data_IF_044254885432
#
_entry.id   IF_044254885432
#
_cell.length_a   1.000
_cell.length_b   1.000
_cell.length_c   1.000
_cell.angle_alpha   90.00
_cell.angle_beta   90.00
_cell.angle_gamma   90.00
#
_symmetry.space_group_name_H-M   'P 1'
#
loop_
_entity.id
_entity.type
_entity.pdbx_description
1 polymer ?
#
# COMPACT_ATOMS: atom_id res chain seq x y z
N UNK A 1 2.79 4.10 0.76
CA UNK A 1 4.16 3.49 -0.03
C UNK A 1 5.16 3.19 1.31
N UNK A 2 5.92 2.25 1.55
CA UNK A 2 6.77 2.30 2.68
C UNK A 2 7.73 2.18 2.29
N UNK A 3 8.89 2.87 2.71
CA UNK A 3 10.19 2.47 2.09
C UNK A 3 11.03 2.12 3.50
N UNK A 4 12.03 1.09 3.02
CA UNK A 4 13.33 0.78 3.44
C UNK A 4 14.46 1.40 3.73
N UNK A 5 14.69 3.14 3.62
CA UNK A 5 15.86 3.38 3.87
C UNK A 5 17.17 3.79 2.31
N UNK A 6 16.41 2.26 1.64
CA UNK A 6 17.69 2.14 0.65
C UNK A 6 17.07 2.19 -0.70
N UNK A 7 16.25 2.85 -1.20
CA UNK A 7 15.50 2.85 -2.37
C UNK A 7 14.55 1.88 -2.50
N UNK A 8 14.32 0.90 -1.24
CA UNK A 8 13.60 0.16 -1.64
C UNK A 8 12.26 0.40 -1.24
N UNK A 9 11.12 0.12 -1.79
CA UNK A 9 9.69 0.05 -1.17
C UNK A 9 8.67 -1.16 -1.00
N UNK A 10 7.81 -1.06 -0.51
CA UNK A 10 7.33 -2.25 0.28
C UNK A 10 5.67 -2.92 -1.13
N UNK A 11 5.88 -3.95 -1.47
CA UNK A 11 4.59 -4.02 -2.52
C UNK A 11 3.95 -5.08 -1.74
N UNK A 12 2.80 -5.86 -2.03
CA UNK A 12 2.14 -7.00 -1.70
C UNK A 12 1.19 -7.51 -2.38
N UNK A 13 0.50 -8.72 -2.75
CA UNK A 13 -0.09 -9.16 -3.49
C UNK A 13 -1.06 -9.59 -2.98
N UNK A 14 -2.27 -9.30 -3.55
CA UNK A 14 -3.67 -9.50 -2.66
C UNK A 14 -3.70 -11.14 -3.03
N UNK A 15 -4.25 -11.77 -1.59
CA UNK A 15 -5.13 -13.48 -1.93
C UNK A 15 -5.99 -13.42 -2.94
N UNK A 16 -5.89 -14.75 -3.30
CA UNK A 16 -6.32 -15.08 -4.89
C UNK A 16 -7.79 -14.79 -4.72
N UNK A 17 -8.72 -15.08 -3.85
CA UNK A 17 -10.04 -15.21 -3.18
C UNK A 17 -10.68 -14.10 -3.09
N UNK A 18 -9.87 -12.70 -3.36
CA UNK A 18 -10.38 -11.25 -2.89
C UNK A 18 -10.97 -10.85 -3.98
N UNK A 19 -11.66 -9.99 -3.91
CA UNK A 19 -11.59 -9.04 -5.16
C UNK A 19 -10.70 -8.12 -5.72
N UNK A 20 -9.79 -8.02 -7.08
CA UNK A 20 -8.61 -8.10 -7.28
C UNK A 20 -7.90 -8.63 -7.16
N UNK A 21 -8.33 -10.36 -6.64
CA UNK A 21 -6.99 -11.52 -6.19
C UNK A 21 -6.04 -11.55 -7.35
N UNK A 22 -4.99 -10.97 -6.88
CA UNK A 22 -3.47 -11.60 -6.87
C UNK A 22 -3.04 -10.58 -7.69
N UNK A 23 -3.46 -9.45 -7.76
CA UNK A 23 -2.66 -8.14 -8.02
C UNK A 23 -1.92 -7.44 -6.85
N UNK A 24 -0.76 -6.75 -7.45
CA UNK A 24 0.17 -6.37 -6.21
C UNK A 24 -0.40 -4.88 -6.38
N UNK A 25 -0.27 -4.72 -4.79
CA UNK A 25 -0.78 -3.06 -4.08
C UNK A 25 0.32 -2.81 -3.48
N UNK A 26 0.31 -1.27 -3.14
CA UNK A 26 0.95 -0.42 -1.70
C UNK A 26 -0.10 -0.86 -0.62
N UNK A 27 0.52 -1.43 0.54
CA UNK A 27 -0.33 -2.15 1.96
C UNK A 27 -1.03 -1.23 2.42
N UNK A 28 -2.36 -1.25 2.64
CA UNK A 28 -3.10 -0.48 3.60
C UNK A 28 -4.64 -1.59 3.52
N UNK A 29 -5.43 -0.25 3.71
CA UNK A 29 -6.78 -1.17 4.32
C UNK A 29 -8.00 0.14 4.13
N UNK A 30 -8.73 -0.22 4.39
CA UNK A 30 -10.12 -0.08 4.56
C UNK A 30 -10.12 0.92 5.98
N UNK A 31 -10.73 2.20 6.22
CA UNK A 31 -10.54 2.60 7.47
C UNK A 31 -12.02 2.48 8.00
N UNK A 32 -11.96 2.16 9.50
CA UNK A 32 -13.15 1.20 9.92
C UNK A 32 -14.07 2.83 10.72
N UNK A 33 -14.93 2.96 10.71
CA UNK A 33 -16.04 4.24 11.43
C UNK A 33 -15.95 4.65 12.33
N UNK A 34 -15.60 5.98 12.47
CA UNK A 34 -14.38 7.17 13.71
C UNK A 34 -13.64 6.56 13.39
N UNK A 35 -12.81 5.84 12.59
CA UNK A 35 -11.04 5.81 12.69
C UNK A 35 -10.40 6.87 11.99
N UNK A 36 -9.46 7.57 12.09
CA UNK A 36 -8.97 8.41 11.71
C UNK A 36 -7.79 7.79 10.23
N UNK A 37 -7.15 8.39 9.69
CA UNK A 37 -6.80 7.90 8.39
C UNK A 37 -5.41 6.79 9.09
N UNK A 38 -4.11 7.91 9.68
CA UNK A 38 -3.43 7.42 10.32
C UNK A 38 -3.45 6.18 11.16
N UNK A 39 -3.99 6.56 11.83
CA UNK A 39 -4.83 5.64 12.99
C UNK A 39 -5.12 3.90 12.06
N UNK A 40 -5.94 4.48 10.86
CA UNK A 40 -6.10 2.79 9.62
C UNK A 40 -4.67 2.08 9.07
N UNK A 41 -3.92 3.28 9.18
CA UNK A 41 -3.15 2.83 8.12
C UNK A 41 -1.62 1.95 9.37
N UNK A 42 -1.90 2.57 10.21
CA UNK A 42 -0.83 2.09 11.42
C UNK A 42 -1.76 0.64 11.68
N UNK A 43 -2.68 0.70 11.73
CA UNK A 43 -3.48 -0.78 12.38
C UNK A 43 -3.44 -1.85 11.34
N UNK A 44 -3.99 -1.29 9.74
CA UNK A 44 -3.81 -2.36 9.17
C UNK A 44 -2.44 -2.65 8.30
N UNK A 45 -1.40 -2.32 8.50
CA UNK A 45 -0.15 -2.43 8.27
C UNK A 45 0.28 -3.40 9.94
N UNK A 46 0.18 -3.22 10.92
CA UNK A 46 0.04 -3.88 12.12
C UNK A 46 -0.44 -5.62 11.62
N UNK A 47 -1.70 -5.44 11.29
CA UNK A 47 -2.44 -6.73 11.19
C UNK A 47 -2.11 -7.40 10.27
N UNK A 48 -1.77 -7.10 8.38
CA UNK A 48 -1.37 -7.79 7.54
C UNK A 48 0.09 -8.06 7.23
N UNK A 49 0.99 -7.18 8.26
CA UNK A 49 2.26 -7.42 7.76
C UNK A 49 2.87 -7.36 8.85
N UNK A 50 2.71 -7.38 9.90
CA UNK A 50 3.63 -7.11 11.41
C UNK A 50 4.58 -6.34 11.86
N UNK A 51 4.61 -4.99 11.07
CA UNK A 51 5.69 -4.33 11.07
C UNK A 51 5.08 -2.64 11.46
N UNK A 52 6.02 -1.91 12.05
CA UNK A 52 5.71 -0.77 12.53
C UNK A 52 6.24 0.72 11.49
N UNK A 53 5.87 1.17 10.96
CA UNK A 53 6.39 2.40 10.21
C UNK A 53 6.12 4.01 11.22
N UNK A 54 6.63 4.66 10.30
CA UNK A 54 6.40 6.26 10.51
C UNK A 54 6.18 6.84 9.70
N UNK A 55 4.82 7.43 9.39
CA UNK A 55 4.18 8.38 8.48
C UNK A 55 4.78 9.20 8.55
N UNK A 56 5.36 9.85 6.95
CA UNK A 56 6.33 10.89 6.84
C UNK A 56 5.33 12.06 6.30
N UNK A 57 4.62 12.08 5.56
CA UNK A 57 4.08 12.92 4.57
C UNK A 57 2.58 12.09 3.66
N UNK A 58 1.38 12.70 3.43
CA UNK A 58 0.47 12.62 2.69
C UNK A 58 1.51 12.88 0.99
N UNK A 59 1.42 11.95 0.64
CA UNK A 59 1.59 11.64 -1.01
C UNK A 59 0.73 12.57 -1.96
N UNK A 60 -0.61 11.32 -1.65
CA UNK A 60 -1.58 12.09 -2.74
C UNK A 60 -3.13 11.51 -2.63
N UNK A 61 -3.97 12.25 -2.82
CA UNK A 61 -5.30 11.94 -2.74
C UNK A 61 -5.23 11.77 -4.17
N UNK A 62 -6.43 10.67 -4.16
CA UNK A 62 -6.75 9.95 -5.57
C UNK A 62 -8.46 9.60 -5.35
N UNK A 63 -9.46 9.56 -6.16
CA UNK A 63 -10.55 9.00 -6.12
C UNK A 63 -10.80 7.84 -7.41
N UNK A 64 -11.40 6.99 -7.41
CA UNK A 64 -11.41 6.10 -8.32
C UNK A 64 -13.26 5.54 -8.14
N UNK A 65 -13.43 5.07 -9.51
CA UNK A 65 -14.77 4.80 -9.08
C UNK A 65 -14.36 3.05 -9.99
N UNK A 66 -15.00 2.59 -8.92
CA UNK A 66 -15.56 0.93 -8.93
C UNK A 66 -17.57 1.23 -9.88
N UNK A 67 -17.58 0.05 -10.23
CA UNK A 67 -18.77 -0.03 -10.60
C UNK A 67 -20.23 0.22 -9.68
N UNK A 68 -19.87 -0.15 -8.81
CA UNK A 68 -21.03 -0.30 -7.87
C UNK A 68 -20.55 1.47 -6.38
N UNK A 69 -19.60 1.67 -6.42
CA UNK A 69 -18.90 2.29 -5.37
C UNK A 69 -17.78 3.18 -5.94
N UNK A 70 -17.72 4.08 -4.99
CA UNK A 70 -16.40 5.48 -5.00
C UNK A 70 -15.40 4.79 -3.76
N UNK A 71 -14.39 5.46 -4.46
CA UNK A 71 -13.29 4.71 -3.30
C UNK A 71 -12.30 6.55 -2.93
N UNK A 72 -12.08 7.05 -2.46
CA UNK A 72 -10.83 8.12 -1.84
C UNK A 72 -10.21 6.86 -1.24
N UNK A 73 -8.64 7.44 -1.66
CA UNK A 73 -7.53 6.70 -1.60
C UNK A 73 -6.35 7.59 -1.45
N UNK A 74 -6.29 7.31 -0.12
CA UNK A 74 -5.18 8.65 0.52
C UNK A 74 -3.83 7.90 0.85
N UNK A 75 -2.89 8.51 0.08
CA UNK A 75 -1.36 7.71 -0.22
C UNK A 75 -0.53 8.07 0.69
N UNK A 76 0.29 7.68 1.75
CA UNK A 76 1.31 8.51 2.67
C UNK A 76 2.79 7.66 2.25
N UNK A 77 3.44 8.61 2.04
CA UNK A 77 4.86 7.90 2.26
C UNK A 77 5.47 7.87 3.74
N UNK A 78 5.72 6.60 4.21
CA UNK A 78 5.82 6.27 4.81
C UNK A 78 7.66 5.78 5.06
N UNK A 79 8.06 5.35 6.23
CA UNK A 79 9.51 4.17 6.66
C UNK A 79 9.28 3.40 7.40
N UNK A 80 9.98 2.69 7.32
CA UNK A 80 9.89 0.85 7.85
C UNK A 80 10.67 1.35 9.30
N UNK A 81 10.25 1.32 10.03
CA UNK A 81 10.74 1.23 11.33
C UNK A 81 11.15 0.12 12.47
N UNK A 82 10.06 -0.94 12.34
CA UNK A 82 10.45 -1.93 12.99
C UNK A 82 9.69 -3.44 12.47
N UNK A 83 10.42 -4.39 12.94
CA UNK A 83 9.37 -5.76 12.82
C UNK A 83 9.91 -6.42 11.23
N UNK A 84 10.21 -7.88 10.85
CA UNK A 84 10.45 -8.41 10.02
C UNK A 84 8.77 -8.58 9.47
N UNK A 85 8.94 -8.11 7.97
CA UNK A 85 7.35 -8.11 7.07
C UNK A 85 7.18 -9.55 6.94
N UNK A 86 5.91 -9.88 7.58
CA UNK A 86 5.08 -11.56 7.63
C UNK A 86 4.17 -11.11 6.65
N UNK A 87 3.33 -11.95 5.68
CA UNK A 87 2.13 -12.70 5.10
C UNK A 87 1.35 -13.02 6.25
N UNK A 88 0.56 -11.98 6.67
CA UNK A 88 -0.24 -12.18 7.56
C UNK A 88 -1.92 -12.38 7.08
N UNK A 89 -1.95 -11.53 5.90
CA UNK A 89 -3.16 -10.79 5.53
C UNK A 89 -3.18 -10.68 3.76
N UNK A 90 -1.61 -10.68 3.34
CA UNK A 90 -1.31 -10.68 2.12
C UNK A 90 -0.75 -12.17 1.10
N UNK A 91 -1.06 -12.72 0.18
CA UNK A 91 0.01 -13.60 -0.53
C UNK A 91 1.43 -13.54 -0.18
N UNK A 92 1.90 -12.34 -0.64
CA UNK A 92 3.30 -12.74 -0.79
C UNK A 92 3.32 -10.78 -0.61
N UNK A 93 4.73 -10.63 -0.44
CA UNK A 93 5.65 -9.31 -0.17
C UNK A 93 6.81 -9.66 -1.06
N UNK A 94 7.56 -8.13 -1.55
CA UNK A 94 8.48 -7.27 -2.11
C UNK A 94 8.92 -6.53 -1.43
N UNK A 95 10.43 -6.31 -1.80
CA UNK A 95 10.86 -4.57 -1.71
C UNK A 95 11.59 -4.20 -3.13
N UNK A 96 11.36 -3.70 -3.57
CA UNK A 96 11.27 -3.33 -5.20
C UNK A 96 12.05 -1.93 -5.26
N UNK A 97 12.84 -1.62 -6.29
CA UNK A 97 12.78 -0.03 -6.79
C UNK A 97 11.66 0.57 -7.69
N UNK A 98 11.32 1.63 -7.87
CA UNK A 98 10.94 2.21 -8.73
C UNK A 98 10.78 1.41 -10.15
N UNK A 99 11.58 1.04 -10.41
CA UNK A 99 12.36 0.48 -11.95
C UNK A 99 11.51 -0.49 -11.92
N UNK A 100 11.61 -1.52 -10.93
CA UNK A 100 11.09 -2.83 -10.70
C UNK A 100 9.49 -2.81 -10.87
N UNK A 101 8.38 -1.61 -10.76
CA UNK A 101 7.53 -1.85 -10.40
C UNK A 101 6.96 -2.34 -11.57
N UNK A 102 7.32 -2.09 -12.57
CA UNK A 102 6.38 -2.43 -14.13
C UNK A 102 6.38 -3.88 -14.36
N UNK A 103 7.52 -4.53 -13.43
CA UNK A 103 7.27 -6.19 -13.69
C UNK A 103 6.37 -6.71 -12.91
N UNK A 104 5.32 -5.80 -12.10
CA UNK A 104 4.40 -6.75 -11.44
C UNK A 104 3.34 -6.02 -11.75
N UNK A 105 2.05 -6.54 -11.84
CA UNK A 105 0.75 -6.31 -12.28
C UNK A 105 0.12 -5.50 -11.08
N UNK A 106 -0.31 -3.85 -11.05
CA UNK A 106 -1.21 -3.47 -10.39
C UNK A 106 -2.17 -2.98 -10.35
N UNK A 107 -3.31 -2.71 -9.75
CA UNK A 107 -4.74 -2.39 -9.81
C UNK A 107 -4.67 -1.07 -10.92
N UNK A 108 -5.26 -0.35 -10.57
CA UNK A 108 -6.04 0.61 -11.76
C UNK A 108 -5.20 1.83 -10.71
N UNK A 109 -5.81 1.87 -9.22
CA UNK A 109 -5.66 2.89 -8.29
C UNK A 109 -4.09 2.74 -8.03
N UNK A 110 -3.16 1.86 -7.41
CA UNK A 110 -1.80 1.67 -7.55
C UNK A 110 -0.61 2.27 -8.35
N UNK A 111 -1.53 2.26 -10.14
CA UNK A 111 -1.05 2.56 -10.92
C UNK A 111 -0.86 3.80 -10.88
N UNK A 112 -2.10 4.84 -10.53
CA UNK A 112 -2.14 6.18 -10.04
C UNK A 112 -0.92 6.61 -9.19
N UNK A 113 -1.07 6.16 -8.29
CA UNK A 113 -0.03 6.30 -6.89
C UNK A 113 1.30 6.08 -7.33
N UNK A 114 2.06 4.65 -8.57
CA UNK A 114 3.20 4.89 -9.18
C UNK A 114 3.67 6.13 -10.17
N UNK A 115 2.16 6.50 -11.06
CA UNK A 115 2.74 7.88 -11.31
C UNK A 115 2.79 8.93 -11.04
N UNK A 116 2.56 9.52 -9.67
CA UNK A 116 2.71 10.14 -8.94
C UNK A 116 4.11 10.01 -8.23
N UNK A 117 4.45 9.12 -7.94
CA UNK A 117 6.04 8.60 -7.33
C UNK A 117 7.08 8.81 -7.95
N UNK A 118 6.72 8.68 -9.45
CA UNK A 118 7.95 8.92 -10.45
C UNK A 118 7.93 10.08 -11.12
N UNK A 119 6.82 10.91 -10.89
CA UNK A 119 6.87 12.18 -11.33
C UNK A 119 7.44 13.57 -10.50
N UNK A 120 7.48 12.87 -9.11
CA UNK A 120 8.34 13.59 -8.26
C UNK A 120 9.61 13.85 -8.12
#
# INVERSE_FOLDING_TARGET
VIWDGNSHLLITQRPMDTMLGGLWEFPGGKRRPGEGLTACLHREIGEELAIEIEIVDLLCTLEHAFTHFHMTLYAYDCQWKRGAPQCLGVRDLRWVTLDELDAFAFAVADQKVISVLRDR
#
